data_IF_019016705752
#
_entry.id   IF_019016705752
#
_cell.length_a   1.000
_cell.length_b   1.000
_cell.length_c   1.000
_cell.angle_alpha   90.00
_cell.angle_beta   90.00
_cell.angle_gamma   90.00
#
_symmetry.space_group_name_H-M   'P 1'
#
loop_
_entity.id
_entity.type
_entity.pdbx_description
1 polymer ?
#
# COMPACT_ATOMS: atom_id res chain seq x y z
N UNK A 1 -4.72 14.84 -27.63
CA UNK A 1 -3.97 14.04 -26.28
C UNK A 1 -2.83 13.64 -27.16
N UNK A 2 -1.73 13.56 -26.81
CA UNK A 2 -0.13 13.43 -27.59
C UNK A 2 -0.34 12.01 -26.53
N UNK A 3 0.10 11.26 -27.63
CA UNK A 3 0.59 9.58 -27.01
C UNK A 3 1.67 10.00 -25.71
N UNK A 4 1.67 9.20 -24.61
CA UNK A 4 3.18 9.75 -23.84
C UNK A 4 4.20 8.97 -24.49
N UNK A 5 5.13 9.58 -24.86
CA UNK A 5 6.55 9.07 -25.77
C UNK A 5 6.89 8.03 -24.30
N UNK A 6 7.34 6.45 -24.83
CA UNK A 6 7.98 5.65 -24.18
C UNK A 6 9.13 6.19 -24.61
N UNK A 7 10.05 6.37 -23.47
CA UNK A 7 11.18 6.78 -23.83
C UNK A 7 12.03 5.38 -24.54
N UNK A 8 13.11 5.38 -25.28
CA UNK A 8 13.21 4.16 -25.98
C UNK A 8 14.39 3.52 -25.19
N UNK A 9 13.97 2.43 -24.70
CA UNK A 9 15.65 1.52 -24.00
C UNK A 9 14.45 1.44 -22.44
N UNK A 10 13.65 1.46 -22.08
CA UNK A 10 12.72 2.02 -20.85
C UNK A 10 12.19 0.16 -20.96
N UNK A 11 12.19 -0.53 -20.23
CA UNK A 11 11.88 -1.56 -19.78
C UNK A 11 10.70 -1.11 -18.60
N UNK A 12 9.77 -2.25 -18.36
CA UNK A 12 9.05 -2.36 -17.55
C UNK A 12 9.76 -3.18 -16.28
N UNK A 13 9.55 -2.94 -15.08
CA UNK A 13 9.93 -3.76 -13.98
C UNK A 13 9.22 -4.08 -13.30
N UNK A 14 8.90 -5.75 -12.78
CA UNK A 14 8.20 -5.78 -11.69
C UNK A 14 9.12 -5.78 -10.26
N UNK A 15 8.20 -4.71 -9.83
CA UNK A 15 9.23 -4.61 -8.51
C UNK A 15 7.66 -5.00 -6.98
N UNK A 16 7.37 -5.41 -7.09
CA UNK A 16 6.40 -6.21 -6.51
C UNK A 16 5.71 -7.59 -7.33
N UNK A 17 5.93 -8.39 -6.53
CA UNK A 17 5.18 -9.74 -6.69
C UNK A 17 4.87 -10.55 -5.47
N UNK A 18 3.70 -11.10 -5.40
CA UNK A 18 2.90 -12.27 -4.91
C UNK A 18 3.43 -13.45 -5.51
N UNK A 19 3.88 -14.46 -5.16
CA UNK A 19 4.41 -16.07 -5.87
C UNK A 19 2.92 -16.74 -5.63
N UNK A 20 2.02 -16.73 -3.92
CA UNK A 20 1.01 -17.00 -3.59
C UNK A 20 -0.40 -16.27 -4.32
N UNK A 21 -1.47 -17.03 -4.04
CA UNK A 21 -2.67 -16.37 -4.70
C UNK A 21 -3.66 -15.49 -3.97
N UNK A 22 -2.53 -14.68 -3.28
CA UNK A 22 -3.10 -13.61 -2.18
C UNK A 22 -2.81 -12.27 -3.60
N UNK A 23 -4.63 -11.45 -3.52
CA UNK A 23 -4.20 -10.92 -4.28
C UNK A 23 -3.20 -9.14 -3.99
N UNK A 24 -2.62 -8.64 -4.89
CA UNK A 24 -1.55 -7.56 -4.71
C UNK A 24 -2.07 -6.78 -5.90
N UNK A 25 -2.58 -5.53 -5.03
CA UNK A 25 -2.54 -4.42 -6.30
C UNK A 25 -2.61 -2.93 -5.99
N UNK A 26 -3.02 -1.60 -6.70
CA UNK A 26 -3.14 -0.23 -5.66
C UNK A 26 -1.33 0.22 -5.53
N UNK A 27 -0.75 0.46 -6.65
CA UNK A 27 0.69 0.65 -6.45
C UNK A 27 0.94 2.17 -6.09
N UNK A 28 1.57 2.43 -5.35
CA UNK A 28 1.85 4.35 -4.83
C UNK A 28 3.54 4.10 -4.37
N UNK A 29 4.41 4.50 -5.11
CA UNK A 29 5.88 4.84 -5.03
C UNK A 29 6.12 6.61 -4.69
N UNK A 30 6.61 6.75 -3.60
CA UNK A 30 6.87 7.53 -2.71
C UNK A 30 8.62 7.78 -2.03
N UNK A 31 9.27 8.76 -3.07
CA UNK A 31 10.55 9.43 -2.64
C UNK A 31 10.95 9.82 -1.10
N UNK A 32 11.28 9.34 -0.17
CA UNK A 32 11.74 10.19 0.99
C UNK A 32 13.09 9.46 1.12
N UNK A 33 13.77 10.69 1.56
CA UNK A 33 15.10 10.51 1.61
C UNK A 33 15.94 9.62 0.66
N UNK A 34 16.78 8.91 0.83
CA UNK A 34 17.62 7.99 0.09
C UNK A 34 17.01 7.13 -0.10
N UNK A 35 15.93 6.35 -0.02
CA UNK A 35 14.93 5.60 -0.56
C UNK A 35 13.46 5.70 -1.26
N UNK A 36 13.47 5.24 -2.35
CA UNK A 36 11.83 4.61 -2.79
C UNK A 36 11.33 3.88 -2.41
N UNK A 37 9.70 4.03 -1.64
CA UNK A 37 9.22 3.53 -0.74
C UNK A 37 7.63 3.26 -2.04
N UNK A 38 7.55 2.27 -2.13
CA UNK A 38 6.41 1.25 -2.82
C UNK A 38 5.31 0.78 -1.82
N UNK A 39 4.63 1.41 -1.76
CA UNK A 39 3.08 1.09 -0.81
C UNK A 39 2.22 0.33 -1.78
N UNK A 40 1.60 -0.74 -1.03
CA UNK A 40 0.65 -1.31 -1.93
C UNK A 40 -0.31 -1.70 -1.33
N UNK A 41 -1.49 -2.67 -1.82
CA UNK A 41 -2.46 -3.15 -1.19
C UNK A 41 -2.38 -5.14 -1.17
N UNK A 42 -2.56 -5.58 0.07
CA UNK A 42 -2.29 -6.75 0.10
C UNK A 42 -3.30 -7.56 0.32
N UNK A 43 -4.07 -8.34 -0.09
CA UNK A 43 -5.41 -9.36 0.78
C UNK A 43 -6.30 -9.21 -0.06
N UNK A 44 -7.66 -9.30 0.24
CA UNK A 44 -8.75 -9.47 -0.17
C UNK A 44 -9.40 -8.27 0.25
N UNK A 45 -10.02 -7.42 -0.95
CA UNK A 45 -10.84 -6.17 -1.26
C UNK A 45 -12.27 -6.86 -1.62
N UNK A 46 -13.06 -6.05 -0.97
CA UNK A 46 -14.33 -5.67 -1.62
C UNK A 46 -15.29 -6.73 -1.30
N UNK A 47 -16.53 -6.68 -1.80
CA UNK A 47 -17.89 -7.56 -1.53
C UNK A 47 -17.99 -7.86 0.29
N UNK A 48 -17.21 -7.45 1.15
CA UNK A 48 -17.20 -7.38 2.22
C UNK A 48 -18.66 -7.55 3.28
N UNK A 49 -19.62 -7.00 2.05
CA UNK A 49 -20.92 -7.32 2.92
C UNK A 49 -21.46 -8.68 2.54
N UNK A 50 -20.98 -9.62 1.63
CA UNK A 50 -21.15 -10.47 1.28
C UNK A 50 -20.24 -11.99 1.27
N UNK A 51 -18.91 -12.27 1.30
CA UNK A 51 -17.98 -13.00 1.86
C UNK A 51 -16.56 -12.18 2.34
N UNK A 52 -16.97 -12.31 3.20
CA UNK A 52 -15.49 -11.70 4.24
C UNK A 52 -14.77 -12.56 4.34
N UNK A 53 -13.30 -12.51 3.99
CA UNK A 53 -12.40 -12.94 4.20
C UNK A 53 -11.78 -13.70 5.92
N UNK A 54 -11.40 -14.72 5.91
CA UNK A 54 -10.44 -14.81 7.23
C UNK A 54 -9.48 -13.83 7.41
N UNK A 55 -9.37 -13.35 8.73
CA UNK A 55 -8.93 -12.57 9.58
C UNK A 55 -7.43 -13.09 9.66
N UNK A 56 -6.91 -11.63 8.99
CA UNK A 56 -5.49 -11.24 8.68
C UNK A 56 -5.13 -11.96 6.59
N UNK A 57 -6.63 -12.30 6.09
CA UNK A 57 -6.62 -12.32 4.77
C UNK A 57 -7.34 -10.86 4.32
N UNK A 58 -8.16 -10.29 4.95
CA UNK A 58 -8.28 -8.84 4.23
C UNK A 58 -7.16 -7.74 3.82
N UNK A 59 -8.01 -6.92 3.00
CA UNK A 59 -6.76 -6.01 2.62
C UNK A 59 -6.22 -4.91 3.60
N UNK A 60 -5.16 -4.76 3.72
CA UNK A 60 -3.84 -4.16 4.43
C UNK A 60 -3.18 -3.20 3.61
N UNK A 61 -2.75 -2.09 4.02
CA UNK A 61 -1.10 -1.92 3.32
C UNK A 61 0.10 -2.29 3.87
N UNK A 62 0.90 -2.41 2.37
CA UNK A 62 1.85 -2.97 2.91
C UNK A 62 2.76 -1.93 1.79
N UNK A 63 4.47 -1.86 2.62
CA UNK A 63 5.45 -0.92 1.92
C UNK A 63 6.77 -1.71 1.38
N UNK A 64 7.74 -1.50 0.70
CA UNK A 64 8.60 -2.55 0.47
C UNK A 64 9.46 -1.10 0.03
N UNK A 65 10.84 -0.81 0.07
CA UNK A 65 11.79 0.11 -0.20
C UNK A 65 12.97 -0.42 -1.21
N UNK A 66 13.47 0.28 -1.81
CA UNK A 66 15.14 0.11 -2.67
C UNK A 66 15.25 2.10 -2.70
N UNK A 67 16.82 1.21 -2.97
CA UNK A 67 17.21 3.07 -3.22
C UNK A 67 17.38 2.94 -4.93
N UNK A 68 16.87 2.20 -5.52
CA UNK A 68 16.52 2.09 -6.84
C UNK A 68 15.25 2.33 -7.05
N UNK A 69 14.28 3.17 -8.14
CA UNK A 69 13.06 2.92 -8.35
C UNK A 69 12.39 1.88 -8.95
N UNK A 70 13.35 1.22 -9.73
CA UNK A 70 12.44 0.60 -10.84
C UNK A 70 13.42 -1.28 -10.26
N UNK A 71 14.02 -1.40 -9.28
CA UNK A 71 14.62 -2.91 -8.75
C UNK A 71 14.97 -2.79 -7.16
N UNK A 72 15.30 -4.03 -6.62
CA UNK A 72 15.97 -4.64 -4.99
C UNK A 72 14.69 -3.73 -3.95
N UNK A 73 13.48 -3.59 -4.47
CA UNK A 73 12.45 -3.61 -3.31
C UNK A 73 12.72 -4.59 -2.13
N UNK A 74 12.89 -4.29 -1.14
CA UNK A 74 12.84 -5.80 0.12
C UNK A 74 11.72 -4.87 1.06
N UNK A 75 11.45 -5.66 2.20
CA UNK A 75 10.86 -5.53 3.42
C UNK A 75 11.53 -4.90 4.49
N UNK A 76 11.23 -5.04 5.16
CA UNK A 76 12.24 -4.56 6.52
C UNK A 76 12.82 -5.75 7.36
N UNK A 77 12.56 -6.97 6.95
CA UNK A 77 13.28 -8.22 7.37
C UNK A 77 14.20 -7.96 6.46
N UNK A 78 14.19 -7.75 5.12
CA UNK A 78 15.04 -7.94 4.18
C UNK A 78 14.84 -8.52 2.85
N UNK A 79 13.41 -9.15 3.42
CA UNK A 79 12.98 -10.51 1.87
C UNK A 79 12.27 -9.38 0.78
N UNK A 80 12.82 -10.14 -0.45
CA UNK A 80 12.34 -9.33 -1.25
C UNK A 80 10.80 -9.49 -1.52
N UNK A 81 10.46 -8.27 -2.55
CA UNK A 81 9.40 -7.85 -2.86
C UNK A 81 8.68 -8.71 -3.89
N UNK A 82 9.66 -8.72 -4.59
CA UNK A 82 9.37 -10.03 -6.30
C UNK A 82 8.99 -11.12 -5.42
N UNK A 83 9.54 -11.70 -4.20
CA UNK A 83 8.61 -13.01 -4.03
C UNK A 83 8.50 -13.15 -2.63
N UNK A 84 6.84 -11.93 -2.42
CA UNK A 84 5.94 -11.66 -1.66
C UNK A 84 6.71 -11.17 -0.35
N UNK A 85 7.87 -10.68 -0.06
CA UNK A 85 7.84 -9.15 0.68
C UNK A 85 6.88 -8.69 0.61
N UNK A 86 7.05 -7.93 2.21
CA UNK A 86 5.87 -6.69 2.54
C UNK A 86 6.18 -6.61 3.89
N UNK A 87 6.11 -5.26 4.29
CA UNK A 87 5.93 -4.73 5.65
C UNK A 87 4.39 -3.97 5.67
N UNK A 88 4.11 -4.56 6.80
CA UNK A 88 2.57 -3.76 7.23
C UNK A 88 2.58 -2.52 7.76
N UNK A 89 2.16 -1.71 7.32
CA UNK A 89 2.21 0.00 7.43
C UNK A 89 0.53 0.07 8.29
N UNK A 90 -0.51 -0.47 7.83
CA UNK A 90 -1.95 -0.22 8.22
C UNK A 90 -2.40 -1.87 8.30
N UNK A 91 -3.42 -2.82 8.88
CA UNK A 91 -4.07 -3.72 8.40
C UNK A 91 -5.68 -3.20 9.59
N UNK A 92 -6.07 -3.95 9.38
CA UNK A 92 -7.83 -3.91 10.17
C UNK A 92 -7.58 -3.95 12.18
N UNK A 93 -7.94 -2.86 12.59
CA UNK A 93 -8.14 -2.95 14.24
C UNK A 93 -9.51 -2.14 14.46
N UNK A 94 -9.39 -2.14 15.80
CA UNK A 94 -10.82 -1.51 16.14
C UNK A 94 -11.94 -1.99 15.24
N UNK A 95 -12.75 -0.78 14.92
CA UNK A 95 -13.17 -0.41 13.94
C UNK A 95 -13.25 -0.38 12.30
N UNK A 96 -11.83 -0.08 12.22
CA UNK A 96 -11.24 -0.06 11.03
C UNK A 96 -11.14 -1.67 10.52
N UNK A 97 -11.81 -1.95 9.28
CA UNK A 97 -11.55 -2.82 8.51
C UNK A 97 -11.03 -2.96 7.03
N UNK A 98 -10.31 -3.69 6.55
CA UNK A 98 -9.89 -3.76 5.26
C UNK A 98 -9.25 -2.56 4.64
N UNK A 99 -8.44 -1.52 5.36
CA UNK A 99 -7.50 -0.18 4.79
C UNK A 99 -6.69 -0.71 3.57
N UNK A 100 -7.03 0.27 2.59
CA UNK A 100 -6.17 0.31 1.25
C UNK A 100 -6.72 1.48 0.10
N UNK A 101 -6.24 1.07 -0.56
CA UNK A 101 -6.30 1.73 -2.32
C UNK A 101 -5.48 3.08 -1.83
N UNK A 102 -4.57 2.94 -1.28
CA UNK A 102 -3.70 4.20 -0.57
C UNK A 102 -2.86 5.01 -1.79
N UNK A 103 -2.25 6.08 -1.02
CA UNK A 103 -1.62 6.94 -1.75
C UNK A 103 -1.00 7.63 -0.44
N UNK A 104 0.76 8.30 -0.97
CA UNK A 104 1.05 9.50 -0.10
C UNK A 104 1.07 10.76 -0.37
N UNK A 105 0.32 11.71 -0.10
CA UNK A 105 0.44 13.15 -0.08
C UNK A 105 1.49 13.66 0.94
N UNK A 106 2.42 15.05 0.23
CA UNK A 106 3.58 15.59 1.28
C UNK A 106 3.20 16.70 1.60
N UNK A 107 1.78 16.71 2.83
CA UNK A 107 0.91 17.91 3.23
C UNK A 107 1.75 19.01 3.25
N UNK A 108 1.77 20.30 3.44
CA UNK A 108 2.29 21.59 3.77
C UNK A 108 2.40 21.61 4.90
N UNK A 109 1.89 21.22 5.78
CA UNK A 109 1.10 21.72 7.48
C UNK A 109 1.99 20.14 8.46
N UNK A 110 1.96 19.10 7.60
CA UNK A 110 1.90 17.32 8.61
C UNK A 110 2.58 16.51 8.20
N UNK A 111 3.48 17.35 6.54
CA UNK A 111 4.56 16.60 5.98
C UNK A 111 3.67 15.48 5.22
N UNK A 112 4.55 14.54 5.27
CA UNK A 112 3.80 12.74 4.39
C UNK A 112 2.72 12.53 5.47
N UNK A 113 1.67 12.54 4.38
CA UNK A 113 0.32 11.80 4.91
C UNK A 113 -0.10 10.58 4.51
N UNK A 114 -0.18 9.40 5.14
CA UNK A 114 -1.01 8.25 4.31
C UNK A 114 -2.29 8.46 4.22
N UNK A 115 -3.33 8.84 2.72
CA UNK A 115 -4.15 8.49 2.86
C UNK A 115 -5.02 7.33 1.89
N UNK A 116 -6.15 6.62 2.33
CA UNK A 116 -6.49 5.62 1.94
C UNK A 116 -8.14 5.60 2.07
N UNK A 117 -8.48 4.47 2.02
CA UNK A 117 -10.37 4.03 2.66
C UNK A 117 -10.48 3.18 2.85
N UNK A 118 -11.14 2.76 3.71
CA UNK A 118 -11.87 1.88 4.66
C UNK A 118 -13.09 1.37 5.34
N UNK A 119 -13.52 0.57 5.35
CA UNK A 119 -14.65 0.28 5.64
C UNK A 119 -14.73 0.54 7.49
N UNK A 120 -15.47 1.01 8.08
CA UNK A 120 -15.96 1.66 9.11
C UNK A 120 -17.14 0.69 9.72
N UNK A 121 -16.75 -0.14 10.45
CA UNK A 121 -17.78 -1.55 10.86
C UNK A 121 -18.86 -0.87 11.84
N UNK A 122 -18.83 0.54 12.46
CA UNK A 122 -19.85 0.85 12.82
C UNK A 122 -20.80 1.53 11.88
N UNK A 123 -20.80 1.75 10.59
CA UNK A 123 -21.51 2.34 9.45
C UNK A 123 -22.31 0.88 8.60
N UNK A 124 -21.29 -0.34 8.11
CA UNK A 124 -21.59 -1.33 7.56
C UNK A 124 -20.73 -1.33 6.60
N UNK A 125 -20.95 -2.64 5.88
CA UNK A 125 -19.24 -3.17 5.02
C UNK A 125 -19.56 -3.13 3.35
N UNK A 126 -21.24 -2.30 3.26
CA UNK A 126 -21.25 -1.94 1.96
C UNK A 126 -20.46 -1.81 1.03
N UNK A 127 -19.83 -1.56 -0.31
CA UNK A 127 -18.68 -1.12 -0.64
C UNK A 127 -18.98 0.57 -1.06
N UNK A 128 -20.72 1.05 -1.08
CA UNK A 128 -21.06 2.37 -0.73
C UNK A 128 -20.52 3.18 0.24
N UNK A 129 -20.42 2.29 1.45
CA UNK A 129 -20.38 2.73 2.87
C UNK A 129 -18.82 3.29 3.05
N UNK A 130 -17.91 2.56 2.55
CA UNK A 130 -16.71 3.15 2.26
C UNK A 130 -15.98 4.34 2.66
N UNK A 131 -14.97 4.42 3.97
CA UNK A 131 -14.69 5.71 4.35
C UNK A 131 -13.18 6.47 3.99
N UNK A 132 -12.94 7.48 3.86
CA UNK A 132 -12.07 8.15 3.70
C UNK A 132 -11.53 8.61 5.01
N UNK A 133 -9.85 7.68 5.16
CA UNK A 133 -8.78 8.13 6.53
C UNK A 133 -7.76 8.65 5.82
N UNK A 134 -7.25 8.89 6.61
CA UNK A 134 -5.74 9.90 6.64
C UNK A 134 -5.17 9.66 7.63
N UNK A 135 -3.74 9.32 8.03
CA UNK A 135 -2.84 9.84 9.33
C UNK A 135 -1.56 10.31 8.88
N UNK A 136 -0.83 10.69 9.34
CA UNK A 136 0.20 11.04 9.50
C UNK A 136 1.67 10.29 9.45
N UNK A 137 2.58 10.03 8.31
CA UNK A 137 3.56 9.10 8.69
C UNK A 137 4.48 9.41 9.50
N UNK A 138 5.12 8.89 10.53
CA UNK A 138 6.06 8.82 11.27
C UNK A 138 7.67 7.95 10.49
N UNK A 139 8.56 8.86 10.31
CA UNK A 139 9.58 8.78 9.98
C UNK A 139 11.01 8.43 11.05
N UNK A 140 10.49 8.27 11.97
CA UNK A 140 11.63 8.27 13.43
C UNK A 140 12.20 7.11 13.38
N UNK A 141 12.40 6.09 12.22
CA UNK A 141 12.76 4.82 11.48
C UNK A 141 13.43 5.29 10.15
N UNK A 142 14.07 4.56 9.60
CA UNK A 142 13.92 4.23 8.07
C UNK A 142 12.74 3.64 7.69
N UNK A 143 11.53 2.99 8.14
CA UNK A 143 10.40 2.35 7.80
C UNK A 143 9.38 3.38 8.07
N UNK A 144 8.07 3.49 7.65
CA UNK A 144 7.27 4.46 7.46
C UNK A 144 5.87 3.77 9.34
N UNK A 145 5.78 4.22 10.14
CA UNK A 145 4.90 3.84 10.87
C UNK A 145 3.80 5.01 10.54
N UNK A 146 1.91 4.49 11.23
CA UNK A 146 1.75 5.43 11.59
C UNK A 146 0.67 5.26 12.75
#
# INVERSE_FOLDING_TARGET
MKTPSIASGVGSSNVIYEPVTTAVEAPYMFKHGNYYYMFFSKGNCCGFDKDRPDAGQEYKIMVCRSSSATSGFVDKSGKSCTNGGGTVVLESHGWVYGPGGQGVYNDPTHGPVLYYHYVDTRIGYGDGQKVFGWNTISWSSEWPTI
#
